data_IF_059696285695
#
_entry.id   IF_059696285695
#
_cell.length_a   1.000
_cell.length_b   1.000
_cell.length_c   1.000
_cell.angle_alpha   90.00
_cell.angle_beta   90.00
_cell.angle_gamma   90.00
#
_symmetry.space_group_name_H-M   'P 1'
#
loop_
_entity.id
_entity.type
_entity.pdbx_description
1 polymer ?
#
# COMPACT_ATOMS: atom_id res chain seq x y z
N UNK A 1 49.21 -50.31 48.19
CA UNK A 1 48.62 -49.30 49.45
C UNK A 1 49.08 -47.96 48.75
N UNK A 2 47.74 -46.81 48.78
CA UNK A 2 48.11 -45.60 48.08
C UNK A 2 48.70 -45.63 46.56
N UNK A 3 48.13 -44.92 46.04
CA UNK A 3 47.69 -43.68 45.22
C UNK A 3 46.33 -43.61 44.28
N UNK A 4 45.39 -42.85 45.05
CA UNK A 4 44.28 -42.14 44.18
C UNK A 4 44.28 -41.42 44.83
N UNK A 5 44.37 -40.17 44.79
CA UNK A 5 43.40 -38.71 45.11
C UNK A 5 44.52 -37.53 44.10
N UNK A 6 44.04 -36.87 42.95
CA UNK A 6 44.18 -35.62 42.29
C UNK A 6 43.64 -35.76 40.81
N UNK A 7 42.44 -35.74 40.20
CA UNK A 7 41.83 -35.82 39.31
C UNK A 7 40.29 -35.16 38.87
N UNK A 8 40.09 -33.89 39.70
CA UNK A 8 38.94 -33.17 40.12
C UNK A 8 38.95 -32.18 39.96
N UNK A 9 39.54 -31.05 39.58
CA UNK A 9 39.72 -30.09 40.21
C UNK A 9 39.66 -29.18 38.29
N UNK A 10 39.87 -30.14 36.94
CA UNK A 10 39.81 -29.44 35.62
C UNK A 10 39.18 -28.94 34.73
N UNK A 11 37.26 -29.26 35.26
CA UNK A 11 36.47 -29.68 34.70
C UNK A 11 35.68 -28.39 34.49
N UNK A 12 35.66 -27.60 35.35
CA UNK A 12 34.57 -26.24 35.69
C UNK A 12 34.72 -24.94 35.11
N UNK A 13 35.91 -24.62 33.88
CA UNK A 13 36.07 -23.68 33.57
C UNK A 13 35.80 -23.28 31.78
N UNK A 14 35.10 -24.35 31.30
CA UNK A 14 34.92 -24.72 29.57
C UNK A 14 33.60 -23.92 29.29
N UNK A 15 32.50 -23.82 30.08
CA UNK A 15 31.30 -23.33 29.96
C UNK A 15 30.84 -21.85 30.19
N UNK A 16 31.89 -20.69 30.28
CA UNK A 16 31.22 -19.40 29.72
C UNK A 16 32.01 -18.48 29.38
N UNK A 17 32.01 -18.92 27.72
CA UNK A 17 32.58 -18.09 26.81
C UNK A 17 31.34 -18.27 25.25
N UNK A 18 30.40 -18.82 25.58
CA UNK A 18 29.25 -18.23 24.07
C UNK A 18 29.49 -17.23 24.31
N UNK A 19 30.57 -16.66 23.57
CA UNK A 19 30.43 -15.85 23.01
C UNK A 19 29.06 -14.88 22.39
N UNK A 20 28.40 -14.26 22.33
CA UNK A 20 27.30 -13.22 21.77
C UNK A 20 27.89 -12.79 20.80
N UNK A 21 27.73 -13.40 19.61
CA UNK A 21 27.91 -13.34 18.51
C UNK A 21 27.34 -12.03 18.33
N UNK A 22 27.23 -10.64 17.83
CA UNK A 22 26.64 -9.43 17.81
C UNK A 22 25.87 -9.90 16.56
N UNK A 23 24.58 -10.28 16.55
CA UNK A 23 23.50 -10.70 16.32
C UNK A 23 23.63 -9.81 14.78
N UNK A 24 23.98 -10.23 13.89
CA UNK A 24 24.43 -8.96 12.40
C UNK A 24 22.90 -8.28 12.42
N UNK A 25 22.91 -7.35 12.06
CA UNK A 25 22.06 -6.28 12.10
C UNK A 25 21.12 -6.57 10.99
N UNK A 26 19.91 -7.55 11.96
CA UNK A 26 19.09 -7.69 10.42
C UNK A 26 18.81 -6.62 9.55
N UNK A 27 18.89 -6.59 8.10
CA UNK A 27 18.50 -5.54 7.51
C UNK A 27 17.39 -5.25 7.54
N UNK A 28 16.55 -4.21 7.30
CA UNK A 28 15.37 -3.81 7.59
C UNK A 28 14.73 -3.83 6.33
N UNK A 29 14.31 -4.91 5.59
CA UNK A 29 14.29 -4.98 3.93
C UNK A 29 12.88 -4.21 4.14
N UNK A 30 12.86 -3.67 2.70
CA UNK A 30 11.52 -2.28 2.26
C UNK A 30 10.74 -2.89 1.13
N UNK A 31 9.98 -3.66 1.08
CA UNK A 31 9.54 -3.98 -0.09
C UNK A 31 8.35 -3.35 -0.73
N UNK A 32 8.01 -3.59 -1.93
CA UNK A 32 6.67 -2.67 -2.75
C UNK A 32 7.11 -3.47 -4.02
N UNK A 33 5.84 -3.35 -4.53
CA UNK A 33 5.14 -4.11 -5.70
C UNK A 33 5.40 -3.14 -7.06
N UNK A 34 5.88 -1.69 -6.26
CA UNK A 34 5.55 -0.50 -7.78
C UNK A 34 7.21 0.03 -7.90
N UNK A 35 7.68 0.75 -8.66
CA UNK A 35 8.90 1.23 -8.72
C UNK A 35 8.47 3.15 -9.92
N UNK A 36 9.30 4.03 -9.10
CA UNK A 36 9.05 5.08 -9.56
C UNK A 36 7.80 6.08 -9.30
N UNK A 37 7.23 5.55 -8.10
CA UNK A 37 5.69 5.91 -7.49
C UNK A 37 5.66 6.40 -6.39
N UNK A 38 4.69 6.63 -5.78
CA UNK A 38 4.81 7.23 -4.60
C UNK A 38 4.97 6.49 -3.92
N UNK A 39 5.55 5.34 -3.36
CA UNK A 39 5.94 4.36 -2.67
C UNK A 39 7.21 3.94 -2.48
N UNK A 40 7.86 3.86 -3.68
CA UNK A 40 9.01 3.82 -4.01
C UNK A 40 9.83 4.94 -3.44
N UNK A 41 8.96 6.59 -3.57
CA UNK A 41 9.10 7.38 -3.37
C UNK A 41 9.86 7.65 -1.72
N UNK A 42 8.39 7.93 -1.14
CA UNK A 42 8.57 7.32 0.62
C UNK A 42 9.44 6.53 1.14
N UNK A 43 9.39 5.28 0.38
CA UNK A 43 10.62 4.32 0.82
C UNK A 43 12.20 5.26 0.91
N UNK A 44 12.86 5.69 -0.24
CA UNK A 44 13.57 6.69 -0.63
C UNK A 44 13.87 7.45 0.66
N UNK A 45 13.08 8.41 0.93
CA UNK A 45 12.77 9.48 1.92
C UNK A 45 12.66 8.88 3.34
N UNK A 46 12.17 7.92 3.34
CA UNK A 46 11.97 7.14 4.93
C UNK A 46 13.46 6.35 5.31
N UNK A 47 14.35 6.41 4.06
CA UNK A 47 15.74 5.77 4.45
C UNK A 47 16.81 6.45 4.84
N UNK A 48 16.67 7.88 3.84
CA UNK A 48 17.42 9.49 4.36
C UNK A 48 17.02 9.83 5.91
N UNK A 49 15.60 10.22 5.90
CA UNK A 49 15.09 9.96 6.99
C UNK A 49 15.59 9.29 8.34
N UNK A 50 15.76 8.21 8.23
CA UNK A 50 16.50 7.11 9.11
C UNK A 50 17.77 7.24 9.86
N UNK A 51 18.26 7.01 8.65
CA UNK A 51 19.50 7.76 8.25
C UNK A 51 20.34 8.99 9.22
N UNK A 52 19.62 9.89 9.10
CA UNK A 52 19.66 11.20 9.26
C UNK A 52 19.61 11.34 10.65
N UNK A 53 18.78 10.39 11.45
CA UNK A 53 18.90 10.66 12.88
C UNK A 53 19.71 9.56 13.63
N UNK A 54 20.15 8.93 13.03
CA UNK A 54 20.67 7.49 14.22
C UNK A 54 21.77 6.66 13.55
N UNK A 55 22.20 7.84 12.12
CA UNK A 55 23.24 6.69 10.98
C UNK A 55 23.35 5.53 10.47
N UNK A 56 24.11 4.66 10.73
CA UNK A 56 23.94 2.89 10.17
C UNK A 56 23.97 2.38 11.07
N UNK A 57 23.19 3.06 12.20
CA UNK A 57 22.53 1.86 13.82
C UNK A 57 21.91 0.70 12.90
N UNK A 58 20.65 1.12 11.91
CA UNK A 58 20.34 0.10 11.17
C UNK A 58 20.46 0.18 9.45
N UNK A 59 20.82 -1.18 9.27
CA UNK A 59 20.93 -1.71 8.01
C UNK A 59 19.58 -1.59 7.32
N UNK A 60 19.75 -0.91 5.64
CA UNK A 60 17.71 -0.97 5.31
C UNK A 60 18.68 -1.29 3.59
N UNK A 61 17.53 -1.99 3.41
CA UNK A 61 17.39 -2.23 1.90
C UNK A 61 15.86 -1.64 1.02
N UNK A 62 15.69 -1.33 -0.09
CA UNK A 62 15.07 -0.50 -0.63
C UNK A 62 14.64 -2.27 -2.15
N UNK A 63 13.38 -3.09 -2.21
CA UNK A 63 13.08 -3.82 -2.80
C UNK A 63 11.63 -3.63 -3.63
N UNK A 64 11.87 -2.75 -4.44
CA UNK A 64 10.74 -1.88 -5.46
C UNK A 64 10.60 -3.37 -6.24
N UNK A 65 9.23 -2.97 -7.25
CA UNK A 65 9.01 -3.73 -8.39
C UNK A 65 9.25 -5.41 -8.05
N UNK A 66 8.00 -5.94 -7.00
CA UNK A 66 7.72 -7.39 -6.58
C UNK A 66 9.37 -7.83 -6.47
N UNK A 67 11.01 -7.51 -6.22
CA UNK A 67 11.51 -8.18 -5.63
C UNK A 67 11.72 -9.20 -4.96
N UNK A 68 11.15 -9.23 -4.15
CA UNK A 68 10.71 -10.23 -2.35
C UNK A 68 9.80 -10.98 -2.75
N UNK A 69 8.90 -10.90 -4.30
CA UNK A 69 8.04 -11.61 -4.83
C UNK A 69 6.43 -11.00 -4.85
N UNK A 70 5.55 -12.16 -5.46
CA UNK A 70 4.19 -11.28 -5.66
C UNK A 70 3.36 -10.49 -4.28
N UNK A 71 2.53 -9.21 -4.88
CA UNK A 71 2.12 -8.78 -3.37
C UNK A 71 1.60 -10.28 -2.25
N UNK A 72 0.96 -10.93 -2.90
CA UNK A 72 0.31 -11.51 -1.26
C UNK A 72 1.83 -12.43 -0.44
N UNK A 73 2.37 -12.82 -1.15
CA UNK A 73 3.80 -13.15 -0.69
C UNK A 73 4.67 -12.21 -0.10
N UNK A 74 4.68 -10.79 0.01
CA UNK A 74 5.14 -9.80 0.76
C UNK A 74 4.40 -9.75 1.41
N UNK A 75 3.19 -9.28 1.78
CA UNK A 75 2.11 -9.53 2.56
C UNK A 75 2.02 -10.39 3.54
N UNK A 76 2.35 -11.73 3.75
CA UNK A 76 2.34 -12.92 4.49
C UNK A 76 3.59 -12.56 5.09
N UNK A 77 4.69 -12.47 3.97
CA UNK A 77 6.09 -12.35 4.62
C UNK A 77 6.51 -10.93 5.79
N UNK A 78 5.49 -9.86 5.43
CA UNK A 78 5.46 -9.12 6.94
C UNK A 78 4.60 -9.44 8.04
N UNK A 79 3.50 -9.86 7.59
CA UNK A 79 2.88 -10.51 9.00
C UNK A 79 3.78 -11.53 9.68
N UNK A 80 4.39 -12.88 9.15
CA UNK A 80 5.33 -13.63 9.47
C UNK A 80 6.79 -13.01 10.03
N UNK A 81 7.31 -11.84 9.42
CA UNK A 81 8.39 -10.93 10.34
C UNK A 81 9.16 -11.46 9.06
N UNK A 82 9.33 -11.98 8.51
CA UNK A 82 10.56 -12.63 7.14
C UNK A 82 10.69 -11.64 6.18
N UNK A 83 9.74 -10.57 6.04
CA UNK A 83 9.82 -9.45 5.28
C UNK A 83 9.51 -8.13 6.61
N UNK A 84 10.89 -7.36 6.95
CA UNK A 84 10.61 -6.37 7.92
C UNK A 84 9.34 -5.09 7.77
N UNK A 85 9.63 -4.80 6.43
CA UNK A 85 8.54 -4.08 6.23
C UNK A 85 7.71 -4.06 4.77
N UNK A 86 6.92 -3.53 4.60
CA UNK A 86 6.00 -3.62 3.15
C UNK A 86 5.31 -2.58 2.69
N UNK A 87 5.41 -2.11 1.88
CA UNK A 87 4.05 -0.57 1.30
C UNK A 87 3.48 -1.14 0.08
N UNK A 88 2.38 -0.74 0.37
CA UNK A 88 1.15 -1.29 -0.76
C UNK A 88 -0.60 -0.72 -0.57
N UNK A 89 -1.00 -0.64 -2.01
CA UNK A 89 -2.27 -0.03 -1.32
C UNK A 89 -3.12 -0.84 -0.70
N UNK A 90 -3.96 -0.35 0.32
CA UNK A 90 -4.85 -1.27 1.43
C UNK A 90 -5.02 -2.05 1.15
N UNK A 91 -5.98 -2.08 0.11
CA UNK A 91 -6.87 -3.34 -0.64
C UNK A 91 -6.15 -4.54 -0.97
N UNK A 92 -4.56 -4.83 -0.59
CA UNK A 92 -3.82 -5.60 -0.99
C UNK A 92 -3.84 -6.55 0.56
N UNK A 93 -4.29 -5.78 1.48
CA UNK A 93 -3.68 -6.20 3.13
C UNK A 93 -5.13 -6.34 3.65
N UNK A 94 -6.05 -6.52 2.97
CA UNK A 94 -7.44 -6.58 3.53
C UNK A 94 -7.71 -8.01 3.80
N UNK A 95 -7.03 -9.05 3.06
CA UNK A 95 -7.00 -10.67 3.83
C UNK A 95 -6.74 -10.58 5.07
N UNK A 96 -5.44 -9.66 5.54
CA UNK A 96 -4.67 -9.88 6.60
C UNK A 96 -5.59 -9.08 8.21
N UNK A 97 -6.24 -7.95 7.49
CA UNK A 97 -7.48 -7.45 8.22
C UNK A 97 -8.64 -6.35 7.77
N UNK A 98 -9.89 -7.12 7.66
CA UNK A 98 -10.70 -6.11 6.72
C UNK A 98 -10.83 -4.93 7.28
N UNK A 99 -10.09 -4.40 8.17
CA UNK A 99 -10.10 -2.86 8.57
C UNK A 99 -9.44 -2.09 7.65
N UNK A 100 -8.52 -3.05 6.67
CA UNK A 100 -7.66 -1.95 6.21
C UNK A 100 -9.16 -1.65 4.58
N UNK A 101 -9.76 -1.76 4.38
CA UNK A 101 -10.71 -1.64 2.92
C UNK A 101 -11.52 -0.09 3.87
N UNK A 102 -11.34 0.42 5.05
CA UNK A 102 -11.67 1.83 4.83
C UNK A 102 -11.86 2.89 4.43
N UNK A 103 -10.62 3.05 3.98
CA UNK A 103 -10.06 4.12 2.89
C UNK A 103 -10.29 3.94 1.68
N UNK A 104 -11.34 3.38 1.01
CA UNK A 104 -11.51 2.83 -0.71
C UNK A 104 -13.00 2.98 -0.31
N UNK A 105 -13.76 3.08 0.44
CA UNK A 105 -15.23 4.12 0.21
C UNK A 105 -15.36 4.64 -0.87
N UNK A 106 -15.95 4.41 -1.82
CA UNK A 106 -16.30 5.17 -3.82
C UNK A 106 -16.66 6.92 -2.85
N UNK A 107 -15.69 7.57 -3.24
CA UNK A 107 -16.25 9.43 -2.84
C UNK A 107 -15.99 9.39 -1.77
N UNK A 108 -15.40 8.50 -0.43
CA UNK A 108 -14.98 9.41 0.61
C UNK A 108 -13.86 10.56 0.83
N UNK A 109 -13.49 11.07 -0.12
CA UNK A 109 -12.48 11.48 -0.45
C UNK A 109 -12.64 12.59 -1.22
N UNK A 110 -12.83 13.82 -1.64
CA UNK A 110 -13.35 14.97 -2.69
C UNK A 110 -12.11 15.40 -3.16
N UNK A 111 -10.22 14.96 -2.71
CA UNK A 111 -9.54 15.29 -3.47
C UNK A 111 -8.12 14.70 -2.43
N UNK A 112 -7.07 15.17 -3.50
CA UNK A 112 -5.53 14.31 -2.69
C UNK A 112 -5.66 15.31 -1.26
N UNK A 113 -5.69 16.54 -1.46
CA UNK A 113 -5.78 17.40 -0.63
C UNK A 113 -6.39 16.75 0.55
N UNK A 114 -7.72 16.43 0.64
CA UNK A 114 -8.69 16.17 1.30
C UNK A 114 -7.95 14.77 2.07
N UNK A 115 -7.86 13.92 1.37
CA UNK A 115 -7.16 12.43 1.66
C UNK A 115 -5.98 12.63 2.59
N UNK A 116 -5.08 13.55 2.32
CA UNK A 116 -3.66 13.83 2.98
C UNK A 116 -4.04 14.70 3.50
N UNK A 117 -5.17 15.44 4.44
CA UNK A 117 -5.43 16.51 5.21
C UNK A 117 -5.75 15.53 6.67
N UNK A 118 -6.70 14.51 6.13
CA UNK A 118 -7.44 13.52 6.71
C UNK A 118 -6.66 12.93 7.41
N UNK A 119 -5.58 11.90 6.61
CA UNK A 119 -4.20 10.99 6.95
C UNK A 119 -3.66 11.56 8.45
N UNK A 120 -3.21 13.17 7.64
CA UNK A 120 -2.42 13.88 8.62
C UNK A 120 -2.87 14.55 10.00
N UNK A 121 -4.21 14.25 10.03
CA UNK A 121 -4.94 14.51 11.42
C UNK A 121 -4.47 13.58 12.31
N UNK A 122 -3.40 15.06 14.04
CA UNK A 122 -2.61 14.19 14.28
C UNK A 122 -3.36 13.08 15.18
N UNK A 123 -4.72 13.01 15.74
CA UNK A 123 -5.12 11.99 16.39
C UNK A 123 -5.36 10.88 15.63
N UNK A 124 -5.82 10.93 14.26
CA UNK A 124 -5.85 9.67 13.43
C UNK A 124 -4.87 9.35 13.32
N UNK A 125 -3.35 9.79 12.87
CA UNK A 125 -2.80 9.61 12.27
C UNK A 125 -2.04 8.65 13.95
N UNK A 126 -1.98 9.52 14.79
CA UNK A 126 -1.78 8.57 15.82
C UNK A 126 -2.63 6.79 16.43
N UNK A 127 -3.96 6.82 15.58
CA UNK A 127 -4.79 5.56 16.27
C UNK A 127 -4.53 4.81 14.62
N UNK A 128 -3.96 5.13 13.34
CA UNK A 128 -4.02 4.53 12.25
C UNK A 128 -2.43 3.69 12.54
N UNK A 129 -1.62 4.09 13.25
CA UNK A 129 -0.26 3.76 13.68
C UNK A 129 -0.43 2.37 14.43
N UNK A 130 -1.27 2.23 15.34
CA UNK A 130 -1.62 1.04 16.29
C UNK A 130 -2.62 0.40 15.90
N UNK A 131 -3.78 1.26 15.03
CA UNK A 131 -4.96 0.66 14.33
C UNK A 131 -4.96 -1.03 14.25
N UNK A 132 -3.72 -1.45 13.83
CA UNK A 132 -3.27 -3.28 13.94
C UNK A 132 -2.41 -4.00 14.59
N UNK A 133 -2.08 -3.77 15.75
CA UNK A 133 -1.41 -4.21 16.34
C UNK A 133 -1.46 -5.01 17.09
N UNK A 134 -3.05 -5.52 16.95
CA UNK A 134 -3.76 -7.08 17.20
C UNK A 134 -3.39 -8.11 16.40
N UNK A 135 -3.01 -7.33 15.41
CA UNK A 135 -2.59 -8.72 13.69
C UNK A 135 -1.10 -8.98 13.84
N UNK A 136 -0.56 -7.73 14.76
CA UNK A 136 1.13 -7.80 14.57
C UNK A 136 1.90 -6.97 13.34
N UNK A 137 0.70 -6.29 13.25
CA UNK A 137 1.49 -5.01 12.50
C UNK A 137 1.16 -3.41 12.71
N UNK A 138 2.29 -2.85 12.73
CA UNK A 138 2.14 -1.51 12.73
C UNK A 138 2.30 -0.89 11.50
N UNK A 139 1.37 0.41 11.01
CA UNK A 139 1.71 1.54 10.24
C UNK A 139 2.66 2.71 10.55
N UNK A 140 3.58 2.68 9.55
CA UNK A 140 4.96 3.31 9.91
C UNK A 140 4.84 4.31 8.44
N UNK A 141 3.93 4.48 8.10
CA UNK A 141 3.96 5.14 6.66
C UNK A 141 2.30 5.48 6.22
N UNK A 142 1.62 6.19 5.84
CA UNK A 142 0.49 6.30 5.10
C UNK A 142 0.79 7.08 4.16
N UNK A 143 0.26 6.98 2.70
CA UNK A 143 0.41 8.20 1.64
C UNK A 143 -0.51 7.98 0.39
N UNK A 144 -1.15 9.46 0.43
CA UNK A 144 -2.02 9.35 -1.13
C UNK A 144 -0.93 8.80 -2.59
N UNK A 145 -1.11 7.76 -3.11
CA UNK A 145 -1.00 7.67 -4.34
C UNK A 145 -1.21 8.01 -5.61
N UNK A 146 -2.57 8.30 -6.02
CA UNK A 146 -3.17 8.49 -6.93
C UNK A 146 -4.43 8.39 -7.10
N UNK A 147 -5.42 8.88 -7.99
CA UNK A 147 -7.05 8.77 -8.40
C UNK A 147 -6.95 7.00 -8.74
N UNK A 148 -8.03 6.05 -8.49
CA UNK A 148 -7.91 5.01 -9.71
C UNK A 148 -8.75 5.08 -11.10
N UNK A 149 -7.82 4.87 -11.64
CA UNK A 149 -8.18 4.89 -13.29
C UNK A 149 -8.84 3.21 -14.01
N UNK A 150 -9.18 3.37 -15.21
CA UNK A 150 -9.27 2.21 -15.66
C UNK A 150 -8.23 2.25 -16.93
N UNK A 151 -7.88 1.32 -16.98
CA UNK A 151 -6.86 0.85 -18.41
C UNK A 151 -7.58 0.04 -19.06
N UNK A 152 -8.11 -0.22 -20.42
CA UNK A 152 -8.41 -0.76 -21.52
C UNK A 152 -7.75 -1.00 -23.14
N UNK A 153 -7.80 -2.05 -23.42
CA UNK A 153 -7.73 -2.38 -25.03
C UNK A 153 -8.42 -1.57 -25.54
N UNK A 154 -9.56 -1.19 -25.16
CA UNK A 154 -10.94 -1.28 -26.34
C UNK A 154 -11.01 1.13 -26.01
N UNK A 155 -11.33 1.94 -26.36
CA UNK A 155 -11.77 2.68 -25.80
C UNK A 155 -13.57 2.50 -25.12
N UNK A 156 -13.16 3.19 -23.76
CA UNK A 156 -14.28 2.73 -23.18
C UNK A 156 -15.35 4.24 -22.57
N UNK A 157 -15.61 5.23 -23.51
CA UNK A 157 -15.53 6.42 -22.51
C UNK A 157 -17.03 6.41 -22.09
N UNK A 158 -18.04 5.37 -22.15
CA UNK A 158 -19.65 5.35 -21.16
C UNK A 158 -19.10 3.57 -20.00
N UNK A 159 -19.63 3.61 -19.35
CA UNK A 159 -19.86 3.08 -18.31
C UNK A 159 -20.40 1.58 -19.05
N UNK A 160 -21.15 1.52 -20.20
CA UNK A 160 -21.83 0.39 -21.09
C UNK A 160 -21.22 -0.54 -21.74
N UNK A 161 -19.96 0.44 -22.74
CA UNK A 161 -18.76 0.25 -23.26
C UNK A 161 -18.13 -0.75 -22.42
N UNK A 162 -17.91 -0.71 -20.89
CA UNK A 162 -17.14 -1.94 -20.40
C UNK A 162 -17.81 -3.03 -19.70
N UNK A 163 -19.14 -2.95 -19.86
CA UNK A 163 -20.14 -4.88 -19.76
C UNK A 163 -18.96 -5.76 -20.53
N UNK A 164 -18.80 -6.88 -19.73
CA UNK A 164 -18.59 -7.37 -19.77
C UNK A 164 -17.23 -8.34 -20.21
N UNK A 165 -16.46 -7.38 -20.28
CA UNK A 165 -14.89 -6.41 -19.84
C UNK A 165 -14.36 -7.68 -18.57
N UNK A 166 -13.10 -7.89 -18.73
CA UNK A 166 -12.02 -8.79 -17.47
C UNK A 166 -11.30 -7.69 -17.54
N UNK A 167 -11.50 -7.04 -16.02
CA UNK A 167 -10.74 -6.35 -15.63
C UNK A 167 -10.35 -6.60 -14.33
N UNK A 168 -8.58 -6.62 -14.76
CA UNK A 168 -7.73 -6.46 -13.22
C UNK A 168 -8.07 -5.53 -12.33
N UNK A 169 -8.63 -6.17 -11.00
CA UNK A 169 -9.14 -4.67 -9.54
C UNK A 169 -7.79 -5.46 -8.77
N UNK A 170 -8.03 -4.10 -7.98
CA UNK A 170 -7.57 -4.48 -5.90
C UNK A 170 -8.48 -5.60 -6.06
N UNK A 171 -7.93 -5.95 -4.50
CA UNK A 171 -8.35 -7.17 -3.56
C UNK A 171 -9.57 -7.06 -3.35
N UNK A 172 -9.61 -5.64 -2.52
CA UNK A 172 -11.24 -5.41 -1.62
C UNK A 172 -12.25 -5.40 -2.07
N UNK A 173 -13.09 -5.59 -1.56
CA UNK A 173 -14.61 -6.05 -2.15
C UNK A 173 -15.25 -4.45 -2.34
N UNK A 174 -14.47 -2.96 -1.83
CA UNK A 174 -14.72 -1.90 -2.30
C UNK A 174 -14.10 -1.42 -3.83
N UNK A 175 -13.37 -2.22 -4.46
CA UNK A 175 -13.04 -2.70 -5.50
C UNK A 175 -13.67 -3.45 -6.49
N UNK A 176 -13.91 -4.26 -5.90
CA UNK A 176 -14.65 -5.28 -6.50
C UNK A 176 -16.00 -5.16 -7.16
N UNK A 177 -16.59 -5.30 -5.73
CA UNK A 177 -18.42 -5.26 -6.14
C UNK A 177 -18.78 -3.99 -6.71
N UNK A 178 -17.89 -2.73 -6.67
CA UNK A 178 -18.34 -1.63 -7.71
C UNK A 178 -18.18 -1.64 -9.20
N UNK A 179 -17.36 -2.52 -9.40
CA UNK A 179 -17.01 -3.00 -10.72
C UNK A 179 -18.06 -3.84 -11.26
N UNK A 180 -18.11 -5.21 -10.88
CA UNK A 180 -19.45 -5.93 -10.61
C UNK A 180 -20.90 -5.31 -11.16
N UNK A 181 -21.19 -4.22 -10.11
CA UNK A 181 -22.51 -3.28 -10.60
C UNK A 181 -22.62 -2.56 -11.51
N UNK A 182 -21.23 -2.58 -12.52
CA UNK A 182 -21.63 -1.79 -13.85
C UNK A 182 -21.21 -2.83 -15.00
N UNK A 183 -21.25 -4.26 -14.68
CA UNK A 183 -21.17 -5.25 -15.74
C UNK A 183 -19.97 -5.81 -15.86
N UNK A 184 -19.12 -5.09 -14.87
CA UNK A 184 -17.60 -5.86 -15.24
C UNK A 184 -17.28 -6.90 -14.72
N UNK A 185 -16.22 -7.66 -15.33
CA UNK A 185 -16.08 -9.09 -14.67
C UNK A 185 -14.33 -8.85 -13.89
N UNK A 186 -14.69 -8.17 -13.12
CA UNK A 186 -13.87 -8.31 -12.14
C UNK A 186 -12.79 -9.06 -11.57
N UNK A 187 -11.02 -8.86 -11.89
CA UNK A 187 -10.40 -10.58 -11.21
C UNK A 187 -9.19 -9.89 -10.79
N UNK A 188 -9.50 -10.07 -9.28
CA UNK A 188 -8.15 -9.43 -8.34
C UNK A 188 -7.26 -10.45 -8.73
N UNK A 189 -5.84 -9.11 -8.61
CA UNK A 189 -4.61 -10.34 -9.08
C UNK A 189 -3.40 -9.41 -8.70
N UNK A 190 -2.45 -10.16 -9.05
CA UNK A 190 -0.94 -9.51 -8.91
C UNK A 190 -0.61 -8.89 -9.65
N UNK A 191 0.12 -7.40 -9.44
CA UNK A 191 0.84 -7.04 -10.25
C UNK A 191 1.27 -7.40 -11.54
N UNK A 192 2.47 -8.45 -11.01
CA UNK A 192 3.15 -8.34 -11.83
C UNK A 192 2.34 -9.87 -12.46
N UNK A 193 1.67 -10.31 -12.88
CA UNK A 193 0.69 -10.90 -13.77
C UNK A 193 -0.20 -10.82 -14.78
N UNK A 194 -0.37 -8.74 -14.59
CA UNK A 194 -1.38 -8.01 -15.59
C UNK A 194 -1.06 -7.60 -16.97
N UNK A 195 0.30 -7.77 -17.58
CA UNK A 195 1.12 -7.99 -18.47
C UNK A 195 0.62 -8.95 -19.37
N UNK A 196 1.04 -10.01 -18.98
CA UNK A 196 1.08 -11.40 -19.49
C UNK A 196 -0.68 -11.46 -19.68
N UNK A 197 -1.27 -11.03 -18.95
CA UNK A 197 -2.56 -11.66 -19.13
C UNK A 197 -3.19 -10.69 -20.21
N UNK A 198 -3.09 -9.34 -20.03
CA UNK A 198 -3.39 -8.64 -21.32
C UNK A 198 -2.97 -9.08 -22.22
N UNK A 199 -1.43 -9.13 -22.76
CA UNK A 199 -0.60 -9.89 -23.75
C UNK A 199 -1.82 -10.82 -24.49
N UNK A 200 -1.76 -11.84 -23.72
CA UNK A 200 -2.65 -13.53 -24.37
C UNK A 200 -3.94 -13.21 -24.58
N UNK A 201 -4.65 -11.95 -24.00
CA UNK A 201 -5.93 -11.78 -24.00
C UNK A 201 -7.03 -12.22 -22.93
N UNK A 202 -6.19 -12.80 -21.72
CA UNK A 202 -6.99 -13.08 -20.40
C UNK A 202 -7.77 -11.76 -19.65
N UNK A 203 -7.00 -10.68 -19.74
CA UNK A 203 -7.76 -9.68 -19.54
C UNK A 203 -8.13 -8.67 -20.59
N UNK A 204 -9.07 -7.90 -20.00
CA UNK A 204 -9.41 -6.58 -21.06
C UNK A 204 -8.81 -5.30 -20.83
N UNK A 205 -8.41 -5.19 -19.51
CA UNK A 205 -8.27 -3.77 -19.22
C UNK A 205 -7.85 -3.91 -17.42
N UNK A 206 -6.88 -2.88 -16.50
CA UNK A 206 -6.74 -3.33 -15.29
C UNK A 206 -7.57 -1.87 -14.34
N UNK A 207 -7.74 -2.19 -13.26
CA UNK A 207 -7.78 -0.77 -12.39
C UNK A 207 -6.21 -0.54 -11.61
N UNK A 208 -5.97 0.73 -11.28
CA UNK A 208 -4.54 1.11 -11.77
C UNK A 208 -4.39 2.93 -11.17
N UNK A 209 -3.62 3.57 -10.80
CA UNK A 209 -3.37 4.75 -10.88
C UNK A 209 -1.86 4.97 -11.96
N UNK A 210 -1.92 6.48 -12.64
CA UNK A 210 -1.36 6.56 -13.56
C UNK A 210 0.28 6.57 -13.92
N UNK A 211 0.50 6.53 -12.64
CA UNK A 211 2.17 6.49 -12.22
C UNK A 211 2.23 5.10 -12.60
N UNK A 212 1.64 3.92 -12.34
CA UNK A 212 1.98 2.73 -12.31
C UNK A 212 1.99 1.76 -13.64
N UNK A 213 0.77 2.99 -14.88
CA UNK A 213 0.53 2.58 -16.37
C UNK A 213 1.82 3.27 -16.94
N UNK A 214 2.70 4.48 -16.69
CA UNK A 214 3.62 4.81 -17.06
C UNK A 214 5.09 4.29 -16.90
N UNK A 215 4.96 3.88 -15.44
CA UNK A 215 6.39 3.40 -14.91
C UNK A 215 6.73 2.01 -15.33
N UNK A 216 5.90 1.19 -15.67
CA UNK A 216 5.75 -0.45 -16.16
C UNK A 216 4.90 -0.03 -17.76
N UNK A 217 5.08 1.08 -18.20
CA UNK A 217 5.02 0.92 -19.64
C UNK A 217 3.82 0.10 -20.52
N UNK A 218 2.77 0.23 -20.02
CA UNK A 218 1.25 -0.32 -19.77
C UNK A 218 0.82 0.36 -21.34
N UNK A 219 1.39 1.43 -21.71
CA UNK A 219 1.07 1.71 -22.92
C UNK A 219 1.32 1.41 -24.39
N UNK A 220 2.00 0.55 -24.14
CA UNK A 220 2.58 -0.67 -25.18
C UNK A 220 1.43 -1.66 -25.55
N UNK A 221 0.68 -2.00 -24.19
CA UNK A 221 -0.13 -3.40 -24.56
C UNK A 221 -1.87 -2.48 -25.07
N UNK A 222 -1.54 -1.63 -23.86
CA UNK A 222 -3.07 -0.71 -24.19
C UNK A 222 -2.96 0.74 -24.13
N UNK A 223 -4.23 1.28 -24.63
CA UNK A 223 -3.90 2.83 -25.37
C UNK A 223 -5.07 3.72 -24.19
N UNK A 224 -5.97 3.12 -24.33
CA UNK A 224 -7.16 3.93 -23.61
C UNK A 224 -7.36 3.81 -21.99
N UNK A 225 -7.36 5.28 -21.47
CA UNK A 225 -7.44 5.04 -19.72
C UNK A 225 -8.69 6.40 -19.72
N UNK A 226 -9.91 5.35 -18.81
CA UNK A 226 -10.73 6.29 -19.02
C UNK A 226 -10.92 6.10 -17.16
N UNK A 227 -11.13 8.12 -16.74
CA UNK A 227 -10.78 8.77 -15.33
C UNK A 227 -12.25 8.41 -14.86
N UNK A 228 -12.50 7.52 -13.75
CA UNK A 228 -13.65 6.93 -12.92
C UNK A 228 -14.00 7.66 -11.76
N UNK A 229 -12.86 8.67 -11.34
CA UNK A 229 -12.96 9.30 -10.22
C UNK A 229 -13.51 8.87 -8.95
N UNK A 230 -13.61 7.44 -8.56
CA UNK A 230 -14.26 7.16 -7.67
C UNK A 230 -13.45 6.39 -6.72
N UNK A 231 -12.59 6.71 -6.25
CA UNK A 231 -11.62 6.64 -4.94
C UNK A 231 -10.09 7.12 -5.75
N UNK A 232 -9.50 7.08 -4.44
CA UNK A 232 -8.20 7.48 -4.23
C UNK A 232 -6.84 6.48 -4.35
N UNK A 233 -6.28 6.09 -4.16
CA UNK A 233 -5.28 4.96 -3.66
C UNK A 233 -4.71 5.97 -2.86
N UNK A 234 -4.53 5.28 -1.44
CA UNK A 234 -3.95 4.92 -0.07
C UNK A 234 -3.03 3.92 -0.26
N UNK A 235 -1.40 3.98 -0.11
CA UNK A 235 -1.02 3.16 0.00
C UNK A 235 -0.40 3.54 1.49
N UNK A 236 -0.51 2.19 2.55
CA UNK A 236 0.46 2.29 4.20
C UNK A 236 1.74 1.07 4.22
N UNK A 237 2.27 1.78 4.66
CA UNK A 237 3.95 1.28 4.75
C UNK A 237 3.72 0.38 6.40
N UNK A 238 3.61 -1.03 6.06
CA UNK A 238 3.55 -1.79 7.09
C UNK A 238 4.73 -2.33 7.47
N UNK A 239 4.85 -2.54 9.00
CA UNK A 239 6.04 -3.07 9.70
C UNK A 239 5.70 -4.11 10.83
N UNK A 240 6.01 -5.43 10.83
CA UNK A 240 6.30 -6.18 11.71
C UNK A 240 6.34 -6.05 13.30
N UNK A 241 5.09 -6.22 13.68
CA UNK A 241 5.66 -5.30 15.29
C UNK A 241 6.25 -5.71 16.14
N UNK A 242 6.67 -7.16 16.02
CA UNK A 242 7.69 -7.87 16.95
C UNK A 242 9.14 -7.52 16.97
N UNK A 243 9.31 -7.86 15.01
CA UNK A 243 10.55 -6.59 15.22
C UNK A 243 10.89 -5.76 15.30
N UNK A 244 9.58 -4.59 14.98
CA UNK A 244 10.35 -3.19 15.68
C UNK A 244 9.86 -2.97 16.89
N UNK A 245 9.43 -4.18 17.65
CA UNK A 245 9.53 -4.07 19.49
C UNK A 245 11.14 -4.46 19.99
N UNK A 246 12.06 -5.15 18.99
CA UNK A 246 12.80 -5.52 19.13
C UNK A 246 14.05 -4.79 18.75
N UNK A 247 13.69 -3.60 18.65
CA UNK A 247 14.84 -2.63 18.32
C UNK A 247 14.86 -1.61 19.22
N UNK A 248 16.16 -1.22 19.38
CA UNK A 248 16.18 -0.24 20.94
C UNK A 248 15.55 0.86 20.10
N UNK A 249 15.34 1.43 21.29
CA UNK A 249 14.02 2.37 21.45
C UNK A 249 14.37 3.81 20.76
N UNK A 250 15.58 4.17 20.48
CA UNK A 250 16.25 5.46 19.66
C UNK A 250 15.93 4.67 18.00
N UNK A 251 16.30 3.43 17.52
CA UNK A 251 15.71 2.95 16.03
C UNK A 251 14.22 3.16 16.26
N UNK A 252 13.31 2.40 17.33
CA UNK A 252 12.01 2.86 17.06
C UNK A 252 11.56 4.35 17.00
N UNK A 253 12.30 5.37 17.49
CA UNK A 253 11.55 6.59 17.72
C UNK A 253 12.17 7.32 16.13
N UNK A 254 13.29 6.98 15.73
CA UNK A 254 13.81 7.08 14.21
C UNK A 254 13.03 6.22 12.97
N UNK A 255 12.36 5.52 13.35
CA UNK A 255 11.28 4.66 12.02
C UNK A 255 10.05 5.63 12.26
N UNK A 256 9.49 6.33 12.93
CA UNK A 256 8.58 6.60 13.48
C UNK A 256 8.58 7.97 13.02
N UNK A 257 9.50 8.29 13.32
CA UNK A 257 9.65 9.77 13.06
C UNK A 257 10.37 10.47 11.37
N UNK A 258 10.86 9.40 11.15
CA UNK A 258 11.49 9.21 9.21
C UNK A 258 10.13 9.20 8.39
N UNK A 259 9.03 7.94 9.54
CA UNK A 259 7.70 7.14 8.41
C UNK A 259 7.09 8.70 7.91
N UNK A 260 6.77 9.37 9.31
CA UNK A 260 5.97 10.49 9.18
C UNK A 260 6.21 11.78 8.34
N UNK A 261 7.67 12.50 8.40
CA UNK A 261 8.49 12.89 7.78
C UNK A 261 8.32 13.09 6.09
N UNK A 262 8.69 11.60 5.92
CA UNK A 262 8.22 10.92 4.49
C UNK A 262 7.65 10.82 4.19
N UNK A 263 6.01 10.67 4.58
CA UNK A 263 4.26 11.25 4.03
C UNK A 263 4.20 12.92 3.67
N UNK A 264 5.47 13.73 4.52
CA UNK A 264 5.08 14.74 4.09
C UNK A 264 6.06 15.56 2.75
N UNK A 265 6.79 14.83 2.68
CA UNK A 265 7.90 15.05 1.65
C UNK A 265 7.59 14.61 0.47
N UNK A 266 6.78 13.27 0.25
CA UNK A 266 6.07 12.49 -0.47
C UNK A 266 5.23 13.21 -0.98
N UNK A 267 4.14 13.74 -0.57
CA UNK A 267 3.07 14.03 -0.98
C UNK A 267 2.91 15.20 -2.33
N UNK A 268 3.72 16.11 -2.08
CA UNK A 268 4.24 17.52 -3.10
C UNK A 268 4.42 16.64 -4.14
N UNK A 269 5.36 15.25 -3.98
CA UNK A 269 6.04 15.06 -4.95
C UNK A 269 4.92 13.76 -5.95
N UNK A 270 4.32 13.35 -5.19
CA UNK A 270 3.05 12.11 -5.77
C UNK A 270 2.45 12.98 -6.70
N UNK A 271 1.83 14.64 -6.00
CA UNK A 271 1.22 15.03 -6.95
C UNK A 271 1.79 15.54 -7.87
N UNK A 272 3.10 16.17 -8.34
CA UNK A 272 3.75 16.43 -9.51
C UNK A 272 3.85 15.49 -10.70
N UNK A 273 3.86 14.27 -10.06
CA UNK A 273 4.68 12.39 -10.16
C UNK A 273 3.19 11.93 -10.85
N UNK A 274 1.74 12.19 -10.46
CA UNK A 274 0.49 11.86 -10.87
C UNK A 274 0.56 12.95 -12.61
N UNK A 275 0.70 14.53 -12.36
CA UNK A 275 0.48 15.07 -13.61
C UNK A 275 1.63 14.68 -14.79
N UNK A 276 2.95 14.37 -14.41
CA UNK A 276 3.81 13.71 -15.40
C UNK A 276 3.31 12.53 -15.98
N UNK A 277 2.89 11.88 -15.24
CA UNK A 277 2.47 10.30 -15.82
C UNK A 277 1.50 10.90 -16.34
N UNK A 278 0.33 11.21 -16.30
CA UNK A 278 -0.48 11.62 -17.99
C UNK A 278 0.58 12.53 -18.70
N UNK A 279 1.33 13.16 -18.66
CA UNK A 279 1.74 14.22 -19.89
C UNK A 279 2.60 12.69 -20.68
N UNK A 280 3.53 11.83 -20.04
CA UNK A 280 4.34 10.55 -20.40
C UNK A 280 3.41 9.77 -21.11
N UNK A 281 2.07 9.14 -20.61
CA UNK A 281 0.70 8.83 -21.62
C UNK A 281 0.39 9.35 -22.77
N UNK A 282 0.14 10.32 -22.76
CA UNK A 282 -0.18 11.19 -24.10
C UNK A 282 1.21 11.76 -24.68
N UNK A 283 1.83 11.55 -24.64
CA UNK A 283 3.41 11.60 -25.52
C UNK A 283 3.17 10.09 -25.95
N UNK A 284 2.85 8.98 -25.54
CA UNK A 284 2.94 7.59 -25.90
C UNK A 284 1.67 7.41 -26.36
N UNK A 285 0.81 8.65 -27.07
CA UNK A 285 0.08 8.18 -27.90
C UNK A 285 -1.40 7.41 -26.95
N UNK A 286 -1.22 7.74 -25.92
CA UNK A 286 -2.01 6.53 -25.14
C UNK A 286 -3.08 7.92 -24.98
N UNK A 287 -4.50 7.53 -24.63
CA UNK A 287 -5.73 8.49 -24.63
C UNK A 287 -6.32 8.46 -22.96
N UNK A 288 -6.72 9.70 -22.60
CA UNK A 288 -7.57 9.57 -21.39
C UNK A 288 -8.74 10.27 -21.72
N UNK A 289 -9.75 9.22 -21.25
CA UNK A 289 -11.30 9.26 -21.41
C UNK A 289 -11.29 9.99 -20.33
N UNK A 290 -13.18 11.04 -20.46
CA UNK A 290 -13.67 11.05 -19.27
C UNK A 290 -14.78 10.48 -19.60
N UNK A 291 -15.52 9.44 -18.61
CA UNK A 291 -17.16 9.93 -18.41
C UNK A 291 -18.10 10.99 -18.77
N UNK A 292 -19.91 10.74 -19.36
CA UNK A 292 -20.66 11.97 -19.58
C UNK A 292 -21.10 12.27 -18.00
N UNK A 293 -20.85 13.44 -17.68
CA UNK A 293 -21.28 13.68 -16.05
C UNK A 293 -22.26 13.45 -15.43
N UNK A 294 -23.42 13.27 -16.22
CA UNK A 294 -24.71 12.40 -15.84
C UNK A 294 -24.43 11.17 -15.14
N UNK A 295 -23.21 10.36 -16.10
CA UNK A 295 -23.46 9.08 -16.01
C UNK A 295 -22.03 8.73 -15.05
N UNK A 296 -21.19 9.85 -14.55
CA UNK A 296 -20.22 9.73 -13.26
C UNK A 296 -20.99 10.17 -12.39
N UNK A 297 -21.93 11.30 -12.18
CA UNK A 297 -22.73 11.56 -10.89
C UNK A 297 -23.70 9.80 -10.45
N UNK A 298 -24.24 9.24 -11.71
CA UNK A 298 -24.99 8.25 -11.28
C UNK A 298 -24.14 6.95 -10.66
N UNK A 299 -23.34 6.79 -11.58
CA UNK A 299 -22.36 6.16 -10.42
C UNK A 299 -21.17 5.94 -9.30
N UNK A 300 -21.12 7.15 -9.00
CA UNK A 300 -20.84 7.66 -7.82
C UNK A 300 -21.68 6.99 -6.52
N UNK A 301 -22.93 7.71 -6.91
CA UNK A 301 -24.07 7.55 -5.97
C UNK A 301 -24.10 6.03 -5.88
N UNK A 302 -24.25 5.38 -6.86
CA UNK A 302 -24.37 4.03 -6.91
C UNK A 302 -23.17 3.39 -6.04
N UNK A 303 -22.00 3.84 -6.19
CA UNK A 303 -21.12 3.38 -5.96
C UNK A 303 -20.94 3.54 -4.04
N UNK A 304 -20.99 4.79 -3.52
CA UNK A 304 -21.10 4.86 -2.21
C UNK A 304 -22.09 4.72 -1.46
N UNK A 305 -23.56 3.74 -2.16
CA UNK A 305 -24.22 3.22 -1.31
C UNK A 305 -23.56 1.95 -1.38
N UNK A 306 -23.41 1.31 -1.99
CA UNK A 306 -22.54 0.07 -2.31
C UNK A 306 -21.30 0.20 -1.47
N UNK A 307 -20.74 0.91 -1.01
CA UNK A 307 -19.71 1.09 -0.31
C UNK A 307 -20.39 1.18 1.14
N UNK A 308 -20.80 1.89 1.33
CA UNK A 308 -21.74 1.96 2.57
C UNK A 308 -22.48 0.77 2.99
N UNK A 309 -23.09 -0.17 2.51
CA UNK A 309 -23.36 -1.40 2.89
C UNK A 309 -21.93 -2.45 3.09
N UNK A 310 -21.56 -2.52 2.07
CA UNK A 310 -20.27 -3.23 2.33
C UNK A 310 -19.63 -2.93 3.81
N UNK A 311 -19.47 -1.43 4.11
CA UNK A 311 -18.88 -1.31 5.76
C UNK A 311 -19.78 -1.80 6.65
N UNK A 312 -20.75 -1.13 6.66
CA UNK A 312 -22.19 -1.88 7.73
C UNK A 312 -22.09 -3.36 7.95
N UNK A 313 -21.71 -3.93 6.53
CA UNK A 313 -22.10 -5.46 6.50
C UNK A 313 -20.80 -6.19 7.77
N UNK A 314 -20.09 -5.43 8.36
CA UNK A 314 -18.65 -5.86 9.39
C UNK A 314 -19.02 -4.82 10.23
N UNK A 315 -19.02 -5.21 11.76
CA UNK A 315 -18.87 -4.60 12.59
C UNK A 315 -17.78 -4.25 13.16
N UNK A 316 -16.74 -4.70 13.27
CA UNK A 316 -15.09 -4.09 13.28
C UNK A 316 -15.14 -3.23 12.02
N UNK A 317 -15.10 -3.53 10.50
CA UNK A 317 -14.81 -2.49 9.54
C UNK A 317 -15.67 -1.25 9.88
N UNK A 318 -17.16 -1.04 10.41
CA UNK A 318 -17.91 -0.29 10.60
C UNK A 318 -17.78 0.76 11.75
N UNK A 319 -17.09 0.54 12.64
CA UNK A 319 -16.25 0.94 13.92
C UNK A 319 -15.25 1.74 13.37
N UNK A 320 -14.28 1.10 12.78
CA UNK A 320 -13.33 2.25 12.38
C UNK A 320 -13.40 3.29 11.36
N UNK A 321 -14.60 2.39 10.46
CA UNK A 321 -14.93 3.59 9.42
C UNK A 321 -15.85 4.87 10.15
N UNK A 322 -16.47 4.70 10.54
CA UNK A 322 -17.19 5.71 11.95
C UNK A 322 -15.88 6.62 12.24
N UNK A 323 -14.91 5.69 12.97
CA UNK A 323 -13.71 6.75 13.34
C UNK A 323 -13.14 7.75 12.36
N UNK A 324 -12.89 6.98 11.54
CA UNK A 324 -12.28 7.66 9.95
C UNK A 324 -13.00 8.68 9.60
N UNK A 325 -14.70 8.60 9.37
CA UNK A 325 -15.50 9.40 8.77
C UNK A 325 -15.58 10.67 9.49
N UNK A 326 -15.60 10.64 10.64
CA UNK A 326 -15.53 11.50 11.58
C UNK A 326 -14.49 13.22 11.14
N UNK A 327 -13.50 12.48 11.13
CA UNK A 327 -12.06 13.39 10.49
C UNK A 327 -12.86 13.41 8.89
N UNK A 328 -12.79 12.74 8.15
CA UNK A 328 -13.02 13.21 6.90
C UNK A 328 -13.98 14.24 6.65
N UNK A 329 -15.20 14.33 7.07
CA UNK A 329 -16.18 14.62 7.53
C UNK A 329 -15.71 16.52 8.00
N UNK A 330 -14.28 16.80 9.02
CA UNK A 330 -14.11 17.83 9.94
C UNK A 330 -12.95 18.18 8.96
N UNK A 331 -11.95 17.65 8.20
CA UNK A 331 -11.73 18.50 7.23
C UNK A 331 -12.05 17.84 5.63
N UNK A 332 -13.61 18.45 5.49
CA UNK A 332 -14.23 18.61 4.34
C UNK A 332 -13.96 20.07 3.63
N UNK A 333 -13.44 20.01 2.61
CA UNK A 333 -13.27 21.59 1.53
C UNK A 333 -14.57 22.23 1.88
N UNK A 334 -14.83 23.56 2.35
CA UNK A 334 -15.59 24.37 2.52
C UNK A 334 -16.27 24.73 0.76
#
# INVERSE_FOLDING_TARGET
MHVIRHSLFAAAIATALAAALPAAAQEMKLASATINDGQHEWQKLFVEGVKARIGDKLKMGIYPASQLGAIPRMAEGVSLGTIESFITPTSFVTNLDPRFQIFEVPGLFRSPQHQYATIQDPAYRDHLETMFLDKGLRVIGAIYNSPTVILTKKPAPKLEDMKGMKVRTFASPLQVEPMKSIGVIPTPLALSEVIPQLQSGGLDGMLAGMPILTAFKYYDVAKNVTDLQFSYILSVALVNEAWFKAQPKDVQDAIRAAGREAEQKAFPWVLDNNKKANDVWLANKGEILQLPAAEQEKMMKDFLALGTKIVDSNPAVKKEFDILKKVVDAKAPK
#
